data_IF_588793073440
#
_entry.id   IF_588793073440
#
_cell.length_a   1.000
_cell.length_b   1.000
_cell.length_c   1.000
_cell.angle_alpha   90.00
_cell.angle_beta   90.00
_cell.angle_gamma   90.00
#
_symmetry.space_group_name_H-M   'P 1'
#
loop_
_entity.id
_entity.type
_entity.pdbx_description
1 polymer ?
#
# COMPACT_ATOMS: atom_id res chain seq x y z
N UNK A 1 -17.28 29.10 -15.82
CA UNK A 1 -17.03 28.80 -17.08
C UNK A 1 -18.10 28.01 -18.41
N UNK A 2 -17.40 28.37 -19.34
CA UNK A 2 -18.11 28.10 -20.49
C UNK A 2 -17.57 26.72 -21.02
N UNK A 3 -18.16 25.99 -20.79
CA UNK A 3 -17.72 24.38 -21.36
C UNK A 3 -18.35 24.31 -22.64
N UNK A 4 -17.25 23.69 -23.59
CA UNK A 4 -17.82 23.26 -24.92
C UNK A 4 -17.88 21.67 -25.26
N UNK A 5 -19.37 21.30 -24.67
CA UNK A 5 -19.38 19.59 -23.98
C UNK A 5 -19.41 19.31 -25.47
N UNK A 6 -19.64 19.88 -26.53
CA UNK A 6 -20.13 19.36 -28.02
C UNK A 6 -18.65 18.21 -28.67
N UNK A 7 -17.35 18.93 -28.39
CA UNK A 7 -16.32 18.80 -29.04
C UNK A 7 -15.53 17.79 -28.29
N UNK A 8 -15.69 17.90 -26.88
CA UNK A 8 -15.69 16.62 -25.50
C UNK A 8 -17.19 15.29 -25.88
N UNK A 9 -18.18 15.65 -26.36
CA UNK A 9 -18.64 14.05 -26.93
C UNK A 9 -17.99 13.69 -28.15
N UNK A 10 -17.73 14.70 -28.97
CA UNK A 10 -17.49 13.72 -30.03
C UNK A 10 -16.18 12.62 -29.91
N UNK A 11 -15.22 13.41 -29.23
CA UNK A 11 -14.30 12.81 -28.36
C UNK A 11 -14.22 11.49 -27.75
N UNK A 12 -15.51 11.31 -26.68
CA UNK A 12 -15.47 10.56 -25.69
C UNK A 12 -16.84 9.65 -26.94
N UNK A 13 -17.36 9.78 -28.11
CA UNK A 13 -17.89 8.59 -28.87
C UNK A 13 -16.95 7.91 -29.46
N UNK A 14 -15.53 8.46 -30.17
CA UNK A 14 -15.01 7.29 -30.78
C UNK A 14 -14.20 6.82 -29.93
N UNK A 15 -13.62 7.02 -28.54
CA UNK A 15 -13.35 6.79 -27.77
C UNK A 15 -14.15 5.27 -27.34
N UNK A 16 -14.94 5.51 -26.95
CA UNK A 16 -17.00 4.32 -26.92
C UNK A 16 -16.80 3.45 -27.90
N UNK A 17 -16.72 3.51 -28.97
CA UNK A 17 -16.61 2.85 -30.11
C UNK A 17 -15.07 1.99 -30.20
N UNK A 18 -14.25 2.57 -30.24
CA UNK A 18 -13.38 1.62 -29.55
C UNK A 18 -12.91 0.67 -28.33
N UNK A 19 -13.63 1.19 -27.36
CA UNK A 19 -13.60 0.65 -25.69
C UNK A 19 -14.59 -0.60 -25.89
N UNK A 20 -15.67 -0.60 -26.65
CA UNK A 20 -16.69 -1.67 -27.09
C UNK A 20 -16.32 -2.57 -27.45
N UNK A 21 -15.56 -2.36 -28.83
CA UNK A 21 -15.16 -3.22 -29.77
C UNK A 21 -14.20 -4.28 -28.94
N UNK A 22 -13.02 -3.77 -27.98
CA UNK A 22 -12.22 -4.07 -27.46
C UNK A 22 -12.71 -4.95 -26.55
N UNK A 23 -13.89 -4.67 -24.97
CA UNK A 23 -14.59 -5.37 -24.59
C UNK A 23 -15.00 -6.16 -24.89
N UNK A 24 -15.89 -6.73 -26.36
CA UNK A 24 -16.48 -7.65 -26.84
C UNK A 24 -15.63 -8.89 -27.22
N UNK A 25 -14.27 -8.30 -27.91
CA UNK A 25 -13.12 -9.15 -28.16
C UNK A 25 -12.87 -9.94 -26.68
N UNK A 26 -12.82 -9.06 -25.69
CA UNK A 26 -12.32 -9.46 -24.23
C UNK A 26 -13.58 -10.36 -23.44
N UNK A 27 -14.50 -10.35 -24.00
CA UNK A 27 -15.61 -10.92 -23.32
C UNK A 27 -16.22 -12.32 -24.51
N UNK A 28 -15.57 -12.13 -25.19
CA UNK A 28 -15.63 -13.44 -25.80
C UNK A 28 -14.65 -14.72 -25.57
N UNK A 29 -13.07 -14.17 -25.21
CA UNK A 29 -12.32 -14.64 -24.84
C UNK A 29 -12.33 -15.65 -23.49
N UNK A 30 -12.70 -14.37 -22.75
CA UNK A 30 -12.99 -14.55 -21.17
C UNK A 30 -14.23 -15.01 -20.75
N UNK A 31 -15.08 -14.98 -21.45
CA UNK A 31 -16.55 -15.24 -21.17
C UNK A 31 -17.05 -16.59 -20.00
N UNK A 32 -16.04 -17.32 -19.57
CA UNK A 32 -17.02 -19.03 -19.06
C UNK A 32 -16.03 -18.62 -17.52
N UNK A 33 -15.60 -17.29 -17.73
CA UNK A 33 -14.56 -17.79 -16.13
C UNK A 33 -15.01 -16.69 -14.61
N UNK A 34 -16.52 -16.73 -14.88
CA UNK A 34 -16.51 -15.77 -13.11
C UNK A 34 -17.97 -16.65 -12.92
N UNK A 35 -18.45 -17.37 -11.93
CA UNK A 35 -18.75 -17.83 -11.21
C UNK A 35 -19.28 -16.86 -9.85
N UNK A 36 -20.31 -16.08 -9.64
CA UNK A 36 -20.52 -15.33 -8.71
C UNK A 36 -20.66 -15.79 -7.35
N UNK A 37 -20.08 -15.37 -6.16
CA UNK A 37 -20.73 -15.78 -5.02
C UNK A 37 -21.10 -14.63 -3.92
N UNK A 38 -21.56 -13.90 -4.28
CA UNK A 38 -21.47 -12.53 -3.32
C UNK A 38 -22.06 -12.81 -1.83
N UNK A 39 -21.25 -12.87 -0.78
CA UNK A 39 -22.02 -13.21 0.73
C UNK A 39 -22.01 -11.62 1.26
N UNK A 40 -22.84 -10.71 1.38
CA UNK A 40 -22.72 -9.26 1.86
C UNK A 40 -22.88 -9.62 3.43
N UNK A 41 -21.84 -9.63 4.31
CA UNK A 41 -22.06 -9.20 5.15
C UNK A 41 -21.81 -7.69 5.89
N UNK A 42 -22.44 -7.23 6.63
CA UNK A 42 -22.36 -5.88 6.85
C UNK A 42 -21.05 -6.06 8.15
N UNK A 43 -20.43 -5.38 7.17
CA UNK A 43 -19.07 -5.61 8.44
C UNK A 43 -18.54 -4.34 8.92
N UNK A 44 -17.99 -4.13 9.99
CA UNK A 44 -17.62 -3.09 10.23
C UNK A 44 -16.53 -2.29 10.28
N UNK A 45 -16.05 -2.76 9.08
CA UNK A 45 -14.79 -2.09 7.86
C UNK A 45 -15.45 -0.64 7.27
N UNK A 46 -16.36 0.27 7.61
CA UNK A 46 -16.83 0.94 6.55
C UNK A 46 -15.41 1.85 5.46
N UNK A 47 -14.53 2.06 6.07
CA UNK A 47 -13.21 2.21 5.04
C UNK A 47 -12.69 1.56 4.48
N UNK A 48 -12.53 0.32 4.47
CA UNK A 48 -12.54 -0.50 3.46
C UNK A 48 -13.45 -1.46 2.71
N UNK A 49 -14.52 -1.53 2.90
CA UNK A 49 -15.94 -1.95 2.67
C UNK A 49 -16.10 -0.65 1.36
N UNK A 50 -15.86 0.52 1.59
CA UNK A 50 -16.19 1.77 0.62
C UNK A 50 -14.97 2.09 -0.21
N UNK A 51 -13.86 1.59 0.05
CA UNK A 51 -13.10 0.90 -1.12
C UNK A 51 -12.77 0.20 -2.43
N UNK A 52 -13.59 -1.28 -1.86
CA UNK A 52 -13.35 -2.26 -2.76
C UNK A 52 -14.58 -1.91 -3.43
N UNK A 53 -15.73 -1.55 -2.40
CA UNK A 53 -16.95 -0.60 -3.38
C UNK A 53 -16.97 0.04 -4.50
N UNK A 54 -16.07 2.00 -4.14
CA UNK A 54 -15.91 2.79 -5.28
C UNK A 54 -14.51 2.43 -6.17
N UNK A 55 -13.22 1.34 -5.87
CA UNK A 55 -12.12 1.45 -6.40
C UNK A 55 -11.94 -0.11 -7.29
N UNK A 56 -13.17 -1.31 -6.49
CA UNK A 56 -12.72 -2.60 -7.12
C UNK A 56 -11.48 -3.76 -5.98
N UNK A 57 -11.17 -4.35 -6.77
CA UNK A 57 -9.79 -5.07 -5.80
C UNK A 57 -8.20 -4.48 -6.98
N UNK A 58 -8.14 -3.81 -8.04
CA UNK A 58 -7.70 -3.19 -8.36
C UNK A 58 -7.18 -1.82 -7.56
N UNK A 59 -8.17 -1.24 -7.34
CA UNK A 59 -7.85 -0.15 -6.77
C UNK A 59 -7.26 -0.65 -5.29
N UNK A 60 -8.37 -1.64 -4.48
CA UNK A 60 -7.31 -1.88 -3.41
C UNK A 60 -6.25 -2.29 -3.44
N UNK A 61 -5.64 -3.04 -4.48
CA UNK A 61 -4.32 -3.39 -4.72
C UNK A 61 -3.18 -2.38 -4.42
N UNK A 62 -3.75 -1.11 -5.81
CA UNK A 62 -3.22 0.27 -5.84
C UNK A 62 -2.83 1.09 -4.39
N UNK A 63 -3.92 0.76 -3.14
CA UNK A 63 -3.79 1.49 -2.58
C UNK A 63 -2.73 0.25 -1.57
N UNK A 64 -2.66 -1.10 -1.28
CA UNK A 64 -2.26 -1.58 -0.49
C UNK A 64 -0.59 -2.46 -0.69
N UNK A 65 -0.58 -3.08 -2.41
CA UNK A 65 -0.01 -3.48 -2.90
C UNK A 65 -0.36 -4.97 -2.87
N UNK A 66 -1.80 -5.46 -2.10
CA UNK A 66 -2.34 -6.42 -1.92
C UNK A 66 -3.42 -6.82 -2.52
N UNK A 67 -3.76 -7.71 -3.00
CA UNK A 67 -5.59 -8.40 -3.27
C UNK A 67 -5.93 -8.26 -1.92
N UNK A 68 -6.98 -8.19 -2.31
CA UNK A 68 -8.33 -8.58 -1.21
C UNK A 68 -8.17 -9.90 -0.07
N UNK A 69 -8.10 -10.54 -0.63
CA UNK A 69 -7.71 -12.46 -0.65
C UNK A 69 -6.00 -12.08 0.19
N UNK A 70 -5.25 -11.72 -0.20
CA UNK A 70 -3.58 -11.38 0.21
C UNK A 70 -3.76 -10.73 1.35
N UNK A 71 -4.39 -9.57 1.88
CA UNK A 71 -4.81 -8.63 2.76
C UNK A 71 -5.55 -9.65 3.83
N UNK A 72 -6.53 -10.35 3.77
CA UNK A 72 -7.41 -10.93 4.70
C UNK A 72 -6.25 -12.15 5.18
N UNK A 73 -5.55 -12.45 4.52
CA UNK A 73 -3.99 -13.54 4.94
C UNK A 73 -3.26 -12.75 6.23
N UNK A 74 -3.03 -11.59 5.94
CA UNK A 74 -2.26 -10.85 6.75
C UNK A 74 -2.77 -10.65 7.89
N UNK A 75 -4.08 -9.50 7.96
CA UNK A 75 -4.74 -9.24 8.71
C UNK A 75 -5.10 -10.89 9.78
N UNK A 76 -5.52 -11.81 9.34
CA UNK A 76 -5.73 -12.77 10.14
C UNK A 76 -4.48 -12.95 10.96
N UNK A 77 -3.43 -12.95 11.04
CA UNK A 77 -2.50 -12.95 11.78
C UNK A 77 -2.39 -11.82 12.67
N UNK A 78 -2.39 -10.71 12.41
CA UNK A 78 -2.96 -9.68 13.23
C UNK A 78 -3.90 -9.15 13.97
N UNK A 79 -5.13 -10.30 13.46
CA UNK A 79 -6.75 -9.93 14.14
C UNK A 79 -6.86 -9.47 15.80
N UNK A 80 -5.95 -10.69 16.05
CA UNK A 80 -5.96 -11.25 17.43
C UNK A 80 -5.41 -9.64 18.67
N UNK A 81 -4.60 -9.87 17.93
CA UNK A 81 -3.35 -8.44 18.71
C UNK A 81 -3.96 -7.11 18.64
N UNK A 82 -4.90 -6.94 17.12
CA UNK A 82 -4.94 -5.60 17.11
C UNK A 82 -6.27 -5.34 17.65
N UNK A 83 -7.32 -6.29 17.67
CA UNK A 83 -8.81 -6.59 17.81
C UNK A 83 -8.44 -6.37 19.93
N UNK A 84 -7.52 -6.54 20.59
CA UNK A 84 -6.94 -6.41 21.78
C UNK A 84 -6.75 -5.41 22.05
N UNK A 85 -5.62 -4.95 21.64
CA UNK A 85 -4.88 -3.41 21.80
C UNK A 85 -5.55 -2.30 20.99
N UNK A 86 -7.09 -2.27 20.34
CA UNK A 86 -7.80 -1.24 19.94
C UNK A 86 -9.06 -0.91 20.93
N UNK A 87 -9.44 -1.96 21.77
CA UNK A 87 -10.44 -1.76 22.61
C UNK A 87 -9.51 -1.34 23.80
N UNK A 88 -8.46 -1.73 24.07
CA UNK A 88 -7.99 -1.19 25.20
C UNK A 88 -7.72 0.53 25.73
N UNK A 89 -8.56 0.50 26.85
CA UNK A 89 -8.18 1.86 27.33
C UNK A 89 -9.48 3.04 26.47
N UNK A 90 -10.52 2.16 25.59
CA UNK A 90 -11.39 2.55 25.67
C UNK A 90 -12.84 2.45 26.20
N UNK A 91 -13.24 2.74 26.92
CA UNK A 91 -14.25 3.00 27.46
C UNK A 91 -15.70 2.48 27.16
N UNK A 92 -15.74 2.60 25.91
CA UNK A 92 -17.30 2.29 25.04
C UNK A 92 -16.19 1.70 23.86
N UNK A 93 -16.66 0.76 23.67
CA UNK A 93 -16.37 -0.60 22.41
C UNK A 93 -16.66 0.57 21.31
N UNK A 94 -15.36 0.65 20.17
CA UNK A 94 -15.60 1.58 19.13
C UNK A 94 -16.62 0.97 18.00
N UNK A 95 -17.28 1.77 17.42
CA UNK A 95 -18.02 0.90 16.57
C UNK A 95 -17.43 0.51 14.94
N UNK A 96 -16.08 1.12 14.95
CA UNK A 96 -15.15 0.79 13.90
C UNK A 96 -14.29 -0.44 14.26
N UNK A 97 -14.69 -1.21 13.68
CA UNK A 97 -13.17 -2.52 13.51
C UNK A 97 -11.73 -2.03 13.69
N UNK A 98 -10.98 -2.87 14.01
CA UNK A 98 -9.48 -2.72 13.70
C UNK A 98 -8.49 -2.65 12.88
N UNK A 99 -9.42 -2.96 11.67
CA UNK A 99 -9.45 -3.60 10.49
C UNK A 99 -9.09 -2.94 9.93
N UNK A 100 -10.09 -1.50 9.80
CA UNK A 100 -9.79 0.23 9.19
C UNK A 100 -9.00 0.54 9.83
N UNK A 101 -8.50 0.43 10.60
CA UNK A 101 -6.77 1.68 10.88
C UNK A 101 -5.48 0.84 10.52
N UNK A 102 -5.92 -0.59 10.11
CA UNK A 102 -4.60 -1.61 9.87
C UNK A 102 -4.50 -1.06 7.83
N UNK A 103 -6.15 -1.30 7.35
CA UNK A 103 -6.07 -1.05 6.15
C UNK A 103 -4.90 0.83 5.27
N UNK A 104 -5.86 1.55 6.72
CA UNK A 104 -5.53 2.52 6.48
C UNK A 104 -3.94 3.38 6.48
N UNK A 105 -3.35 2.08 7.50
CA UNK A 105 -1.57 1.90 7.94
C UNK A 105 -0.79 1.46 6.59
N UNK A 106 -1.88 0.53 5.84
CA UNK A 106 -0.64 0.08 4.79
C UNK A 106 -1.17 1.15 3.80
N UNK A 107 -2.18 1.58 3.51
CA UNK A 107 -2.16 2.77 2.83
C UNK A 107 -0.92 3.99 2.87
N UNK A 108 -1.33 4.08 3.83
CA UNK A 108 0.09 5.78 4.14
C UNK A 108 1.01 5.03 3.98
N UNK A 109 1.57 3.92 4.86
CA UNK A 109 2.76 3.31 4.40
C UNK A 109 3.30 3.33 2.39
N UNK A 110 2.47 2.88 1.88
CA UNK A 110 2.55 3.10 0.38
C UNK A 110 2.52 4.04 -0.26
N UNK A 111 1.87 4.94 0.33
CA UNK A 111 1.71 6.43 -0.23
C UNK A 111 2.44 7.49 0.15
N UNK A 112 3.82 7.77 0.28
CA UNK A 112 4.47 8.83 0.78
C UNK A 112 3.68 10.11 0.60
N UNK A 113 3.39 10.51 1.43
CA UNK A 113 2.10 12.05 1.71
C UNK A 113 2.45 12.79 2.99
N UNK A 114 2.22 13.87 3.09
CA UNK A 114 1.37 14.36 4.21
C UNK A 114 0.46 13.98 5.16
N UNK A 115 0.20 14.05 6.55
CA UNK A 115 -0.56 13.44 7.23
C UNK A 115 -2.18 14.89 7.01
N UNK A 116 -1.89 15.63 6.58
CA UNK A 116 -3.37 16.57 6.19
C UNK A 116 -3.65 15.94 4.75
N UNK A 117 -3.02 15.33 3.67
CA UNK A 117 -3.61 15.40 2.54
C UNK A 117 -4.07 13.71 2.85
N UNK A 118 -3.65 12.73 3.52
CA UNK A 118 -3.84 11.41 4.16
C UNK A 118 -5.49 11.82 4.36
N UNK A 119 -5.31 12.97 5.53
CA UNK A 119 -6.61 12.74 6.29
C UNK A 119 -7.99 13.66 5.62
N UNK A 120 -7.31 14.46 4.77
CA UNK A 120 -8.19 14.56 3.78
C UNK A 120 -8.99 13.29 2.72
N UNK A 121 -8.62 12.35 2.36
CA UNK A 121 -8.12 11.25 1.75
C UNK A 121 -9.31 10.12 2.22
N UNK A 122 -8.89 9.97 4.02
CA UNK A 122 -9.85 9.36 4.61
C UNK A 122 -11.00 9.82 5.49
N UNK A 123 -10.97 11.09 5.02
CA UNK A 123 -12.07 12.18 6.17
C UNK A 123 -11.96 12.09 7.76
N UNK A 124 -10.58 11.92 8.17
CA UNK A 124 -10.10 11.74 9.40
C UNK A 124 -9.70 13.56 9.19
N UNK A 125 -9.41 12.98 10.99
CA UNK A 125 -8.87 14.76 11.15
C UNK A 125 -7.27 14.32 11.11
N UNK A 126 -5.70 15.01 10.88
CA UNK A 126 -4.28 15.09 10.76
C UNK A 126 -4.12 14.24 12.13
N UNK A 127 -3.87 14.92 13.51
CA UNK A 127 -3.97 14.79 14.59
C UNK A 127 -4.28 12.58 15.13
N UNK A 128 -6.19 12.35 14.42
CA UNK A 128 -6.33 11.39 14.70
C UNK A 128 -5.44 10.45 13.83
N UNK A 129 -5.37 10.88 12.37
CA UNK A 129 -4.72 9.54 11.59
C UNK A 129 -3.42 9.15 12.22
N UNK A 130 -2.36 10.52 12.46
CA UNK A 130 -1.52 10.00 12.83
C UNK A 130 -1.43 9.45 14.59
N UNK A 131 -2.26 9.42 14.96
CA UNK A 131 -2.59 8.39 16.24
C UNK A 131 -2.89 7.18 15.97
N UNK A 132 -3.74 6.91 15.49
CA UNK A 132 -4.18 5.75 14.67
C UNK A 132 -3.13 5.11 13.81
N UNK A 133 -2.50 5.31 13.19
CA UNK A 133 -0.90 4.59 12.01
C UNK A 133 -0.10 4.46 12.70
N UNK A 134 -0.08 5.10 14.10
CA UNK A 134 1.47 5.55 15.07
C UNK A 134 1.14 3.68 16.13
N UNK A 135 0.03 4.13 16.47
CA UNK A 135 -0.95 3.11 17.54
C UNK A 135 -0.19 1.43 16.22
N UNK A 136 -1.29 1.50 14.96
CA UNK A 136 -1.59 -0.21 14.57
C UNK A 136 0.57 0.26 13.90
N UNK A 137 1.23 0.64 13.72
CA UNK A 137 2.55 -0.06 13.33
C UNK A 137 3.55 -0.03 14.55
N UNK A 138 3.10 0.24 15.86
CA UNK A 138 3.21 -0.20 17.09
C UNK A 138 3.37 -1.29 17.55
N UNK A 139 2.06 -2.08 17.02
CA UNK A 139 1.56 -3.38 17.38
C UNK A 139 1.82 -4.44 16.31
N UNK A 140 1.44 -3.87 14.79
CA UNK A 140 2.00 -4.74 13.68
C UNK A 140 3.05 -5.07 13.48
N UNK A 141 4.01 -4.16 13.69
CA UNK A 141 5.54 -3.99 12.98
C UNK A 141 6.38 -5.50 13.60
N UNK A 142 6.01 -5.40 14.98
CA UNK A 142 6.66 -6.82 15.77
C UNK A 142 6.22 -7.99 15.12
N UNK A 143 4.58 -8.20 15.15
CA UNK A 143 4.03 -9.18 14.73
C UNK A 143 4.16 -9.79 13.54
N UNK A 144 4.23 -8.56 12.32
CA UNK A 144 4.53 -8.92 10.99
C UNK A 144 5.97 -9.51 10.55
N UNK A 145 6.95 -8.91 11.83
CA UNK A 145 8.60 -9.46 11.32
C UNK A 145 8.41 -11.09 12.28
N UNK A 146 7.64 -11.19 12.92
CA UNK A 146 8.07 -12.45 13.34
C UNK A 146 7.26 -13.89 12.63
N UNK A 147 5.98 -13.11 11.77
CA UNK A 147 5.59 -14.09 11.26
C UNK A 147 5.90 -14.07 9.72
N UNK A 148 6.20 -13.34 8.89
CA UNK A 148 7.15 -13.06 7.66
C UNK A 148 8.37 -13.11 7.43
N UNK A 149 9.34 -12.39 8.53
CA UNK A 149 10.76 -12.48 8.16
C UNK A 149 10.95 -13.30 9.20
N UNK A 150 12.12 -14.67 8.46
CA UNK A 150 12.87 -15.19 8.58
C UNK A 150 14.36 -14.71 8.39
N UNK A 151 15.10 -14.68 9.51
CA UNK A 151 16.28 -14.35 9.54
C UNK A 151 17.38 -15.92 9.37
N UNK A 152 17.77 -15.77 7.71
CA UNK A 152 18.43 -17.00 7.51
C UNK A 152 19.39 -16.68 8.08
N UNK A 153 20.22 -18.17 8.84
CA UNK A 153 21.75 -18.02 8.94
C UNK A 153 22.57 -18.42 7.99
N UNK A 154 23.92 -17.48 7.84
CA UNK A 154 24.77 -17.78 6.69
C UNK A 154 25.09 -19.42 6.81
N UNK A 155 24.93 -19.90 7.66
CA UNK A 155 25.50 -21.60 7.83
C UNK A 155 24.20 -21.99 6.89
N UNK A 156 22.92 -22.07 6.92
CA UNK A 156 21.75 -22.12 6.18
C UNK A 156 21.26 -22.50 4.92
N UNK A 157 22.15 -21.04 4.69
CA UNK A 157 22.39 -20.04 3.04
C UNK A 157 23.18 -20.70 2.04
N UNK A 158 24.39 -21.11 2.96
CA UNK A 158 25.48 -21.37 2.32
C UNK A 158 24.90 -23.17 2.36
N UNK A 159 24.75 -23.98 3.27
CA UNK A 159 23.96 -25.10 3.00
C UNK A 159 22.81 -25.66 1.97
N UNK A 160 22.84 -24.68 1.59
CA UNK A 160 21.33 -24.38 0.57
C UNK A 160 21.96 -24.09 -1.27
N UNK A 161 23.16 -23.52 -1.04
CA UNK A 161 23.56 -22.61 -1.75
C UNK A 161 23.18 -21.25 -2.69
N UNK A 162 22.73 -20.85 -1.92
CA UNK A 162 21.50 -19.60 -2.01
C UNK A 162 22.58 -18.38 -1.26
N UNK A 163 23.95 -18.72 -2.00
CA UNK A 163 24.58 -17.16 -1.93
C UNK A 163 24.93 -16.93 -2.98
N UNK A 164 25.16 -15.20 -2.71
CA UNK A 164 25.40 -14.15 -3.86
C UNK A 164 26.58 -14.59 -4.82
N UNK A 165 25.93 -15.17 -6.38
CA UNK A 165 26.77 -15.19 -6.88
C UNK A 165 28.35 -14.74 -7.32
N UNK A 166 27.90 -13.28 -6.99
CA UNK A 166 29.05 -11.78 -7.02
C UNK A 166 29.36 -11.22 -5.90
N UNK A 167 29.03 -11.41 -4.73
CA UNK A 167 29.61 -10.91 -3.86
C UNK A 167 29.70 -11.37 -2.71
N UNK A 168 30.53 -12.46 -2.05
CA UNK A 168 31.19 -13.55 -1.04
C UNK A 168 31.44 -12.61 0.08
N UNK A 169 31.85 -10.95 -0.14
CA UNK A 169 32.04 -10.15 0.92
C UNK A 169 30.87 -9.20 1.35
N UNK A 170 30.09 -8.93 0.67
CA UNK A 170 29.28 -7.90 0.78
C UNK A 170 28.13 -8.16 2.17
N UNK A 171 28.33 -9.15 3.08
CA UNK A 171 27.32 -9.67 3.96
C UNK A 171 27.43 -8.97 5.34
N UNK A 172 28.28 -7.98 5.61
CA UNK A 172 28.43 -7.31 6.90
C UNK A 172 28.19 -5.66 6.49
N UNK A 173 27.05 -5.04 5.88
CA UNK A 173 26.45 -3.43 6.35
C UNK A 173 25.79 -3.57 7.25
N UNK A 174 26.22 -4.42 8.38
CA UNK A 174 25.54 -4.71 10.06
C UNK A 174 26.43 -3.18 10.79
N UNK A 175 27.19 -2.48 10.30
CA UNK A 175 27.05 -0.81 10.37
C UNK A 175 27.91 -0.03 9.20
N UNK A 176 26.88 0.74 8.45
CA UNK A 176 27.16 1.64 7.65
C UNK A 176 27.55 2.54 8.19
N UNK A 177 28.73 2.93 8.44
CA UNK A 177 29.22 4.16 8.72
C UNK A 177 29.02 4.86 7.34
N UNK A 178 27.66 6.17 7.16
CA UNK A 178 28.09 6.69 6.12
C UNK A 178 29.36 7.47 5.85
N UNK A 179 29.90 7.23 5.34
CA UNK A 179 31.15 8.08 5.22
C UNK A 179 30.77 9.74 4.77
N UNK A 180 31.33 10.73 5.45
CA UNK A 180 30.76 11.70 5.18
C UNK A 180 31.52 12.39 3.81
N UNK A 181 30.83 12.14 2.78
CA UNK A 181 31.25 12.44 1.60
C UNK A 181 31.68 14.04 1.73
N UNK A 182 33.07 14.21 1.66
CA UNK A 182 33.57 15.28 1.20
C UNK A 182 33.05 15.91 0.45
N UNK A 183 31.78 16.67 0.91
CA UNK A 183 31.81 17.96 -0.17
C UNK A 183 32.59 18.42 -0.66
N UNK A 184 33.39 19.18 -1.55
CA UNK A 184 33.90 20.20 -1.92
C UNK A 184 33.60 21.25 -0.90
N UNK A 185 34.00 21.84 -0.07
CA UNK A 185 32.78 23.37 -0.10
C UNK A 185 33.13 24.21 -1.06
N UNK A 186 32.78 24.12 -1.87
CA UNK A 186 32.47 24.95 -2.98
C UNK A 186 31.56 25.94 -2.39
N UNK A 187 31.36 27.22 -2.73
CA UNK A 187 30.95 28.45 -2.37
C UNK A 187 29.86 28.03 -3.10
N UNK A 188 28.68 28.88 -1.97
CA UNK A 188 27.09 28.65 -2.99
C UNK A 188 26.72 29.18 -3.90
N UNK A 189 28.19 29.70 -4.90
CA UNK A 189 27.72 30.59 -6.22
C UNK A 189 28.75 29.82 -7.22
N UNK A 190 28.80 28.89 -7.68
CA UNK A 190 29.26 27.81 -8.92
C UNK A 190 28.42 27.19 -9.52
N UNK A 191 27.42 27.50 -10.08
CA UNK A 191 27.12 26.31 -11.18
C UNK A 191 27.92 26.55 -12.70
N UNK A 192 28.44 25.73 -12.83
CA UNK A 192 28.73 25.56 -14.05
C UNK A 192 28.63 23.95 -14.30
N UNK A 193 27.87 23.91 -15.72
CA UNK A 193 27.70 23.22 -16.53
C UNK A 193 28.62 22.24 -16.93
N UNK A 194 27.75 20.72 -16.58
CA UNK A 194 28.34 19.47 -16.95
C UNK A 194 28.11 19.30 -18.58
N UNK A 195 28.76 19.50 -19.54
CA UNK A 195 28.74 19.18 -20.73
C UNK A 195 28.54 17.09 -20.49
N UNK A 196 27.44 17.21 -21.86
CA UNK A 196 27.59 15.45 -21.50
C UNK A 196 28.85 15.08 -22.95
N UNK A 197 29.43 14.43 -22.18
CA UNK A 197 29.84 13.10 -23.62
C UNK A 197 29.12 11.60 -23.04
#
# INVERSE_FOLDING_TARGET
MRLNVSSMLERLQDQTASDNLYLQQCLDEYGDAVLEEDEFHETNNPIMDKTLLDAGAEGFRVLTNFTPEEFEVIWGNAESTMTSRWNDGRGRKSATSAKDPFFVTLTVMKHYQTWEKHAVDFGLKAPTLEKLVVMDVGVCSKLLYTCFMSLPRMTSLRSKDKVFTHCPYALYATDVKFQPAHRPSSRFGEQKHSVRL
#
